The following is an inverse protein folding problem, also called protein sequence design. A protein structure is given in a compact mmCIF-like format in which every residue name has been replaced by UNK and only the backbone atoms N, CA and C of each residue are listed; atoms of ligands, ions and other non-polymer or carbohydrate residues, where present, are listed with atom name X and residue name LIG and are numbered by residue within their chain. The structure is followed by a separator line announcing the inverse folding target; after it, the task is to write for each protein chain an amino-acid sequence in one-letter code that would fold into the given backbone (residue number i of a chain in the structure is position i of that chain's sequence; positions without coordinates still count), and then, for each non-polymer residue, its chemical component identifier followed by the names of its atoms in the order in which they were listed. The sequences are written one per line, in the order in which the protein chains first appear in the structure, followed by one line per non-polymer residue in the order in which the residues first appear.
data_IF_450671581146
#
_entry.id   IF_450671581146
#
_cell.length_a   1.000
_cell.length_b   1.000
_cell.length_c   1.000
_cell.angle_alpha   90.00
_cell.angle_beta   90.00
_cell.angle_gamma   90.00
#
_symmetry.space_group_name_H-M   'P 1'
#
loop_
_entity.id
_entity.type
_entity.pdbx_description
1 polymer ?
#
# COMPACT_ATOMS: atom_id res chain seq x y z
N UNK A 1 -26.47 21.03 4.80
CA UNK A 1 -27.14 20.11 5.66
C UNK A 1 -26.41 19.50 4.32
N UNK A 2 -24.89 18.68 4.44
CA UNK A 2 -24.33 17.88 3.61
C UNK A 2 -24.33 16.51 4.29
N UNK A 3 -24.77 15.09 3.77
CA UNK A 3 -25.01 14.14 3.45
C UNK A 3 -24.11 13.67 2.60
N UNK A 4 -22.98 12.91 3.28
CA UNK A 4 -22.03 11.89 2.60
C UNK A 4 -21.12 11.23 3.84
N UNK A 5 -21.00 10.24 3.72
CA UNK A 5 -20.23 9.25 5.12
C UNK A 5 -20.81 7.68 4.32
N UNK A 6 -20.55 7.06 3.24
CA UNK A 6 -21.25 6.52 2.83
C UNK A 6 -21.09 5.01 3.83
N UNK A 7 -20.54 4.61 4.76
CA UNK A 7 -20.91 3.55 5.70
C UNK A 7 -21.72 3.50 7.15
N UNK A 8 -21.21 5.18 7.04
CA UNK A 8 -21.90 5.60 9.23
C UNK A 8 -21.14 4.64 10.01
N UNK A 9 -20.39 4.04 10.06
CA UNK A 9 -19.59 3.46 10.73
C UNK A 9 -18.49 4.61 11.25
N UNK A 10 -17.69 4.23 12.68
CA UNK A 10 -16.80 4.99 12.97
C UNK A 10 -15.51 4.55 12.52
N UNK A 11 -14.47 5.88 12.25
CA UNK A 11 -13.38 5.89 11.57
C UNK A 11 -12.64 4.62 11.90
N UNK A 12 -12.70 4.18 12.63
CA UNK A 12 -11.24 3.48 13.39
C UNK A 12 -12.09 2.06 12.58
N UNK A 13 -13.44 1.81 12.36
CA UNK A 13 -14.00 0.12 11.86
C UNK A 13 -13.67 0.26 10.72
N UNK A 14 -13.76 1.70 9.80
CA UNK A 14 -13.87 2.02 8.48
C UNK A 14 -12.13 1.54 8.05
N UNK A 15 -11.65 2.00 8.45
CA UNK A 15 -9.88 2.15 8.89
C UNK A 15 -9.39 0.52 8.71
N UNK A 16 -10.22 -0.35 9.48
CA UNK A 16 -9.49 -1.64 10.11
C UNK A 16 -10.45 -2.67 8.67
N UNK A 17 -11.49 -2.23 8.29
CA UNK A 17 -11.94 -2.84 6.94
C UNK A 17 -10.85 -2.83 6.09
N UNK A 18 -10.58 -1.25 5.27
CA UNK A 18 -9.92 -1.32 4.79
C UNK A 18 -8.49 -1.97 4.88
N UNK A 19 -7.62 -1.51 5.67
CA UNK A 19 -6.59 -1.95 5.91
C UNK A 19 -6.64 -3.42 5.71
N UNK A 20 -7.92 -4.04 6.06
CA UNK A 20 -7.71 -5.63 5.69
C UNK A 20 -7.72 -5.97 4.34
N UNK A 21 -8.57 -5.15 3.70
CA UNK A 21 -8.95 -5.30 2.11
C UNK A 21 -7.88 -4.70 1.45
N UNK A 22 -7.00 -3.92 1.65
CA UNK A 22 -5.67 -3.61 1.20
C UNK A 22 -4.63 -4.97 1.11
N UNK A 23 -4.48 -5.39 2.38
CA UNK A 23 -3.80 -6.87 2.30
C UNK A 23 -4.52 -7.85 2.26
N UNK A 24 -5.44 -8.21 1.85
CA UNK A 24 -6.12 -9.36 1.06
C UNK A 24 -5.47 -8.84 -0.64
N UNK A 25 -5.55 -7.35 -1.02
CA UNK A 25 -5.05 -7.45 -2.61
C UNK A 25 -3.84 -7.46 -2.77
N UNK A 26 -2.92 -7.58 -1.64
CA UNK A 26 -1.26 -7.47 -1.68
C UNK A 26 -1.22 -8.89 -1.70
N UNK A 27 -2.18 -9.35 -0.70
CA UNK A 27 -1.64 -10.92 -0.65
C UNK A 27 -1.96 -11.45 -2.18
N UNK A 28 -3.54 -11.83 -2.55
CA UNK A 28 -3.48 -12.15 -3.73
C UNK A 28 -2.67 -11.88 -5.43
N UNK A 29 -2.26 -10.68 -5.40
CA UNK A 29 -1.35 -10.21 -6.42
C UNK A 29 -0.04 -10.69 -6.15
N UNK A 30 0.91 -10.88 -4.98
CA UNK A 30 1.84 -11.51 -4.51
C UNK A 30 1.68 -13.40 -5.08
N UNK A 31 0.66 -13.61 -4.79
CA UNK A 31 0.19 -15.06 -4.84
C UNK A 31 -0.11 -15.35 -6.36
N UNK A 32 -0.74 -14.32 -7.26
CA UNK A 32 -0.30 -14.59 -8.72
C UNK A 32 0.94 -14.46 -9.42
N UNK A 33 1.53 -13.43 -8.61
CA UNK A 33 2.86 -13.50 -9.35
C UNK A 33 3.86 -14.41 -9.09
N UNK A 34 3.86 -14.87 -7.68
CA UNK A 34 4.29 -16.84 -7.17
C UNK A 34 4.15 -17.39 -8.22
N UNK A 35 2.82 -17.72 -8.10
CA UNK A 35 2.57 -18.97 -9.01
C UNK A 35 3.03 -18.61 -10.76
N UNK A 36 2.89 -17.62 -11.54
CA UNK A 36 3.59 -17.37 -12.54
C UNK A 36 5.21 -17.59 -12.53
N UNK A 37 5.87 -17.00 -11.31
CA UNK A 37 7.23 -17.43 -11.35
C UNK A 37 7.59 -19.00 -11.42
N UNK A 38 6.65 -19.79 -10.69
CA UNK A 38 7.11 -21.38 -10.72
C UNK A 38 6.70 -21.87 -11.81
N UNK A 39 5.32 -21.32 -12.42
CA UNK A 39 5.83 -21.87 -14.16
C UNK A 39 6.62 -21.40 -15.11
N UNK A 40 7.25 -20.72 -14.89
CA UNK A 40 8.44 -19.97 -15.68
C UNK A 40 7.32 -19.24 -16.70
N UNK A 41 6.24 -18.36 -16.12
CA UNK A 41 5.54 -17.28 -16.84
C UNK A 41 5.41 -16.12 -16.50
N UNK A 42 5.96 -15.24 -17.73
CA UNK A 42 5.63 -13.53 -17.01
C UNK A 42 4.26 -13.07 -16.50
N UNK A 43 4.65 -12.58 -16.00
CA UNK A 43 3.56 -11.71 -15.31
C UNK A 43 2.96 -10.43 -15.90
N UNK A 44 2.60 -9.65 -16.47
CA UNK A 44 2.14 -8.54 -16.66
C UNK A 44 0.64 -7.74 -15.76
N UNK A 45 0.62 -8.13 -14.73
CA UNK A 45 -0.45 -8.40 -13.70
C UNK A 45 0.00 -6.85 -13.07
N UNK A 46 -0.78 -5.93 -12.66
CA UNK A 46 -0.72 -4.54 -11.94
C UNK A 46 -1.33 -5.14 -10.51
N UNK A 47 -0.94 -4.25 -9.72
CA UNK A 47 -1.47 -4.82 -7.60
C UNK A 47 -3.08 -4.27 -7.41
N UNK A 48 -2.94 -3.12 -8.56
CA UNK A 48 -4.84 -2.46 -8.92
C UNK A 48 -5.10 -2.44 -10.09
N UNK A 49 -6.17 -3.07 -10.29
CA UNK A 49 -7.03 -3.24 -12.06
C UNK A 49 -7.20 -1.38 -12.12
N UNK A 50 -7.44 -0.43 -10.78
CA UNK A 50 -8.31 0.94 -10.96
C UNK A 50 -7.32 1.53 -11.03
N UNK A 51 -6.84 2.22 -12.15
CA UNK A 51 -6.44 3.58 -12.76
C UNK A 51 -5.25 3.90 -11.78
N UNK A 52 -4.56 3.72 -12.13
CA UNK A 52 -2.69 4.56 -11.67
C UNK A 52 -3.13 6.07 -11.78
N UNK A 53 -3.76 6.97 -10.35
CA UNK A 53 -4.21 8.26 -10.85
C UNK A 53 -3.23 9.17 -11.04
N UNK A 54 -3.20 10.30 -11.23
CA UNK A 54 -2.70 11.34 -11.87
C UNK A 54 -2.34 11.78 -10.64
N UNK A 55 -1.16 12.18 -9.72
CA UNK A 55 -1.30 12.93 -8.69
C UNK A 55 -2.06 13.90 -7.91
N UNK A 56 -1.62 15.48 -9.75
CA UNK A 56 -3.35 15.74 -9.39
C UNK A 56 -4.57 15.62 -9.09
N UNK A 57 -5.02 14.56 -9.24
CA UNK A 57 -6.25 13.84 -8.66
C UNK A 57 -6.19 13.20 -7.38
N UNK A 58 -5.94 13.30 -6.53
CA UNK A 58 -5.52 12.78 -5.12
C UNK A 58 -5.80 14.31 -4.08
N UNK A 59 -6.49 13.66 -3.32
CA UNK A 59 -7.17 14.58 -2.12
C UNK A 59 -5.51 15.15 -1.37
N UNK A 60 -5.55 16.24 -0.58
CA UNK A 60 -4.47 17.81 -0.02
C UNK A 60 -3.45 16.27 0.83
N UNK A 61 -4.13 15.44 2.01
CA UNK A 61 -3.28 14.30 2.35
C UNK A 61 -2.97 13.68 1.46
N UNK A 62 -3.65 12.99 0.96
CA UNK A 62 -2.88 11.99 0.04
C UNK A 62 -1.98 12.44 -1.30
N UNK A 63 -2.24 14.03 -1.95
CA UNK A 63 -1.03 14.54 -2.45
C UNK A 63 0.65 14.98 -1.46
N UNK A 64 0.30 15.12 -0.56
CA UNK A 64 0.92 15.34 0.68
C UNK A 64 2.00 14.02 0.91
N UNK A 65 0.76 13.51 0.91
CA UNK A 65 1.88 11.64 1.02
C UNK A 65 2.97 11.30 0.23
N UNK A 66 2.16 11.42 -1.31
CA UNK A 66 2.95 11.27 -2.78
C UNK A 66 4.39 12.42 -2.95
N UNK A 67 4.03 13.03 -2.37
CA UNK A 67 5.38 14.27 -2.24
C UNK A 67 6.20 13.78 -1.58
N UNK A 68 6.21 14.27 -0.45
CA UNK A 68 7.00 13.28 0.55
C UNK A 68 8.03 11.97 -0.10
N UNK A 69 7.09 11.09 -0.46
CA UNK A 69 8.10 9.68 -0.50
C UNK A 69 8.52 9.79 -2.46
N UNK A 70 8.01 10.86 -3.27
CA UNK A 70 8.89 11.52 -4.04
C UNK A 70 10.18 11.81 -4.28
N UNK A 71 10.49 12.81 -2.96
CA UNK A 71 11.31 13.60 -3.00
C UNK A 71 12.40 12.95 -2.13
N UNK A 72 12.25 11.69 -1.24
CA UNK A 72 12.75 11.44 -0.87
C UNK A 72 13.36 9.77 -1.61
N UNK A 73 12.40 8.75 -2.49
CA UNK A 73 12.78 7.81 -2.67
C UNK A 73 13.15 7.98 -4.04
N UNK A 74 11.69 8.20 -5.33
CA UNK A 74 11.93 8.86 -6.42
C UNK A 74 13.41 10.09 -7.08
N UNK A 75 13.49 10.73 -6.27
CA UNK A 75 14.69 12.14 -6.69
C UNK A 75 15.58 11.43 -6.15
N UNK A 76 15.76 10.56 -4.81
CA UNK A 76 16.53 9.77 -4.38
C UNK A 76 17.52 8.94 -5.29
N UNK A 77 16.38 8.11 -6.14
CA UNK A 77 16.63 7.05 -7.31
C UNK A 77 17.04 5.89 -6.77
N UNK A 78 16.07 5.27 -5.75
CA UNK A 78 16.00 4.10 -5.37
C UNK A 78 14.79 3.53 -5.20
N UNK A 79 14.10 4.06 -6.00
CA UNK A 79 12.54 2.84 -6.04
C UNK A 79 11.55 4.55 -6.79
N UNK A 80 10.12 3.91 -6.48
CA UNK A 80 9.19 4.55 -7.07
C UNK A 80 7.97 4.93 -6.14
N UNK A 81 6.85 6.18 -6.82
CA UNK A 81 5.69 6.37 -5.71
C UNK A 81 4.61 6.30 -6.70
N UNK A 82 4.05 5.44 -6.43
CA UNK A 82 3.20 5.32 -7.57
C UNK A 82 1.18 5.70 -6.64
N UNK A 83 0.47 6.31 -6.93
CA UNK A 83 -0.88 6.53 -6.48
C UNK A 83 -1.87 5.80 -7.06
N UNK A 84 -3.15 5.31 -6.28
CA UNK A 84 -4.07 3.84 -7.11
C UNK A 84 -5.39 4.54 -6.13
N UNK A 85 -6.65 4.57 -7.43
CA UNK A 85 -7.92 4.59 -6.53
C UNK A 85 -8.20 2.54 -6.31
N UNK A 86 -9.03 2.36 -5.60
CA UNK A 86 -9.46 1.37 -4.98
C UNK A 86 -10.83 1.02 -4.62
N UNK A 87 -11.80 0.99 -4.58
CA UNK A 87 -13.18 0.53 -4.20
C UNK A 87 -13.20 -0.78 -2.82
N UNK A 88 -13.47 -0.43 -1.62
CA UNK A 88 -13.65 -1.15 -0.74
C UNK A 88 -15.15 -0.81 0.05
N UNK A 89 -15.77 -1.87 -0.12
CA UNK A 89 -17.63 -2.19 0.21
C UNK A 89 -18.01 -0.81 -0.25
N UNK A 90 -18.05 -0.35 -1.37
CA UNK A 90 -18.74 1.04 -2.13
C UNK A 90 -17.85 2.15 -1.57
N UNK A 91 -16.79 2.25 -1.08
CA UNK A 91 -15.94 3.16 -0.54
C UNK A 91 -15.00 3.23 -1.36
N UNK A 92 -14.56 4.70 -2.24
CA UNK A 92 -13.42 4.75 -3.10
C UNK A 92 -12.47 5.69 -1.89
N UNK A 93 -11.38 5.33 -2.08
CA UNK A 93 -10.08 5.34 -1.31
C UNK A 93 -8.88 5.54 -2.30
N UNK A 94 -7.85 6.06 -1.54
CA UNK A 94 -6.37 5.92 -2.48
C UNK A 94 -5.64 5.70 -1.75
N UNK A 95 -4.42 5.47 -2.61
CA UNK A 95 -3.47 4.75 -1.66
C UNK A 95 -2.27 5.29 -2.60
N UNK A 96 -1.59 5.64 -1.66
CA UNK A 96 0.34 6.21 -2.06
C UNK A 96 0.92 4.58 -2.04
N UNK A 97 1.41 4.52 -2.87
CA UNK A 97 2.48 2.79 -3.04
C UNK A 97 3.51 3.04 -3.22
N UNK A 98 4.08 2.81 -2.21
CA UNK A 98 5.69 3.06 -2.13
C UNK A 98 6.28 1.22 -2.60
N UNK A 99 7.65 1.52 -3.81
CA UNK A 99 8.25 0.77 -4.28
C UNK A 99 9.62 0.98 -4.16
N UNK A 100 10.62 0.12 -3.19
CA UNK A 100 11.93 0.27 -3.54
C UNK A 100 12.56 -0.78 -4.29
N UNK A 101 14.01 -0.51 -4.70
CA UNK A 101 14.67 -1.59 -5.66
C UNK A 101 14.77 -3.06 -4.87
N UNK A 102 14.37 -3.01 -3.83
CA UNK A 102 14.65 -4.16 -2.92
C UNK A 102 13.39 -4.78 -2.35
N UNK A 103 12.40 -4.91 -2.33
CA UNK A 103 10.78 -5.36 -2.74
C UNK A 103 10.16 -4.77 -1.64
N UNK A 104 10.52 -3.90 -0.85
CA UNK A 104 10.74 -3.33 0.72
C UNK A 104 9.75 -2.10 0.07
N UNK A 105 9.04 -1.10 1.01
CA UNK A 105 8.33 0.07 0.63
C UNK A 105 7.48 0.12 1.87
N UNK A 106 6.40 1.51 1.53
CA UNK A 106 5.40 1.90 1.88
C UNK A 106 4.20 2.13 1.53
N UNK A 107 3.48 2.47 2.41
CA UNK A 107 1.73 2.20 1.54
C UNK A 107 1.02 3.53 2.93
N UNK A 108 0.43 4.25 2.27
CA UNK A 108 -0.32 5.38 2.74
C UNK A 108 -2.24 5.02 1.94
N UNK A 109 -2.51 4.92 3.19
CA UNK A 109 -4.16 4.61 2.11
C UNK A 109 -5.39 6.16 2.81
N UNK A 110 -5.91 6.82 2.19
CA UNK A 110 -6.79 7.53 2.39
C UNK A 110 -8.44 7.63 2.38
N UNK A 111 -9.07 8.22 3.04
CA UNK A 111 -10.22 8.57 1.86
C UNK A 111 -10.16 9.77 0.81
N UNK A 112 -11.27 9.62 0.43
CA UNK A 112 -11.56 11.11 -0.67
C UNK A 112 -11.43 12.30 0.42
N UNK A 113 -11.81 12.56 1.45
CA UNK A 113 -11.80 13.57 1.99
C UNK A 113 -10.50 14.32 2.45
N UNK A 114 -9.38 13.25 2.58
CA UNK A 114 -7.92 13.10 2.97
C UNK A 114 -7.63 12.71 4.38
N UNK A 115 -8.47 11.73 4.67
CA UNK A 115 -8.54 11.31 6.19
C UNK A 115 -7.77 10.03 6.04
N UNK A 116 -6.39 10.20 6.82
CA UNK A 116 -5.66 8.72 6.96
C UNK A 116 -6.79 7.54 7.37
N UNK A 117 -6.71 6.74 6.72
CA UNK A 117 -7.30 5.16 6.63
C UNK A 117 -5.97 4.19 7.51
N UNK A 118 -4.88 4.21 7.00
CA UNK A 118 -3.85 3.54 7.48
C UNK A 118 -2.35 3.91 6.96
N UNK A 119 -1.33 3.97 7.66
CA UNK A 119 0.09 3.54 7.09
C UNK A 119 0.86 2.57 7.69
N UNK A 120 1.56 1.94 6.30
CA UNK A 120 2.29 0.95 6.52
C UNK A 120 3.70 0.54 6.25
N UNK A 121 4.47 0.31 6.75
CA UNK A 121 5.55 0.06 6.24
C UNK A 121 5.54 -1.85 5.33
N UNK A 122 6.12 -1.94 4.13
CA UNK A 122 5.66 -3.27 3.87
C UNK A 122 6.70 -3.49 3.38
N UNK A 123 6.65 -4.95 2.64
CA UNK A 123 7.82 -5.68 2.04
C UNK A 123 7.14 -7.35 1.59
N UNK A 124 7.17 -7.25 -0.04
CA UNK A 124 6.21 -7.87 -0.82
C UNK A 124 4.79 -7.87 -0.23
N UNK A 125 4.06 -9.18 0.38
CA UNK A 125 2.75 -8.99 0.91
C UNK A 125 2.95 -8.63 1.79
N UNK A 126 3.62 -8.56 2.74
CA UNK A 126 3.31 -8.11 4.49
C UNK A 126 3.36 -6.85 4.59
N UNK A 127 2.45 -6.45 5.27
CA UNK A 127 2.55 -5.08 5.95
C UNK A 127 2.14 -5.11 7.46
N UNK A 128 3.19 -3.83 7.93
CA UNK A 128 3.08 -3.57 9.17
C UNK A 128 2.50 -2.11 9.08
N UNK A 129 1.21 -2.34 9.83
CA UNK A 129 0.34 -0.93 10.52
C UNK A 129 0.81 -0.30 11.65
N UNK A 130 0.94 1.29 11.40
CA UNK A 130 1.30 2.05 12.16
C UNK A 130 1.15 3.05 11.75
N UNK A 131 1.32 4.21 12.97
CA UNK A 131 0.98 5.74 12.41
C UNK A 131 1.90 6.27 11.90
N UNK A 132 1.04 7.42 11.28
CA UNK A 132 2.00 7.63 9.31
C UNK A 132 3.73 8.28 10.29
N UNK A 133 3.45 8.38 11.23
CA UNK A 133 4.79 9.41 11.73
C UNK A 133 5.83 8.38 11.98
N UNK A 134 5.71 7.48 12.69
CA UNK A 134 6.32 6.26 12.51
C UNK A 134 6.70 5.30 11.44
N UNK A 135 5.85 5.45 9.99
CA UNK A 135 5.86 4.49 8.82
C UNK A 135 7.24 5.67 8.45
N UNK A 136 6.61 6.98 8.04
CA UNK A 136 7.84 8.13 7.51
C UNK A 136 9.05 8.13 8.03
N UNK A 137 9.02 8.24 9.18
CA UNK A 137 10.36 8.16 10.23
C UNK A 137 11.70 6.66 9.84
N UNK A 138 10.68 5.91 9.56
CA UNK A 138 11.45 4.73 8.82
C UNK A 138 12.38 4.60 7.52
N UNK A 139 11.37 5.60 6.35
CA UNK A 139 12.42 6.63 5.32
C UNK A 139 13.77 6.70 5.25
N UNK A 140 13.54 7.41 7.01
CA UNK A 140 14.79 8.41 6.69
C UNK A 140 16.29 7.07 7.42
N UNK A 141 15.57 5.81 8.57
CA UNK A 141 16.28 5.47 9.41
C UNK A 141 16.85 4.05 8.63
N UNK A 142 16.21 3.78 7.93
CA UNK A 142 15.63 2.19 6.76
C UNK A 142 15.73 1.68 8.25
N UNK A 143 14.69 2.01 8.95
CA UNK A 143 14.05 1.22 9.87
C UNK A 143 12.96 0.10 9.25
N UNK A 144 13.07 -1.20 9.81
CA UNK A 144 12.49 -2.34 9.40
C UNK A 144 11.79 -3.32 10.41
N UNK A 145 10.50 -3.44 10.91
CA UNK A 145 10.08 -3.81 11.75
C UNK A 145 9.93 -5.22 11.75
N UNK A 146 9.91 -5.80 12.96
CA UNK A 146 10.66 -7.33 13.21
C UNK A 146 9.19 -8.17 12.74
N UNK A 147 7.74 -7.67 12.66
CA UNK A 147 6.66 -8.20 12.17
C UNK A 147 6.71 -8.56 10.92
N UNK A 148 7.31 -7.95 9.27
CA UNK A 148 8.17 -8.47 8.32
C UNK A 148 9.12 -8.87 7.92
N UNK A 149 8.77 -10.13 8.99
CA UNK A 149 9.87 -11.60 8.47
C UNK A 149 9.62 -11.85 7.37
N UNK A 150 11.12 -11.72 6.33
CA UNK A 150 10.87 -12.18 5.20
C UNK A 150 11.00 -13.58 4.90
N UNK A 151 11.11 -14.47 6.26
CA UNK A 151 11.10 -15.85 5.76
C UNK A 151 9.17 -16.55 5.86
N UNK A 152 8.57 -15.32 6.27
CA UNK A 152 7.10 -15.60 6.24
C UNK A 152 5.99 -15.35 4.86
N UNK A 153 6.85 -14.91 3.90
CA UNK A 153 6.69 -14.38 2.80
C UNK A 153 6.55 -15.93 2.00
N UNK A 154 5.75 -15.27 0.78
CA UNK A 154 5.32 -16.51 0.23
C UNK A 154 6.77 -17.19 -0.56
N UNK A 155 7.63 -16.58 -1.24
CA UNK A 155 8.83 -16.71 -1.37
C UNK A 155 9.74 -17.21 0.05
N UNK A 156 9.52 -17.38 1.37
CA UNK A 156 10.21 -17.92 2.26
C UNK A 156 10.18 -19.17 2.62
N UNK A 157 8.99 -19.55 1.94
CA UNK A 157 7.95 -20.92 2.58
C UNK A 157 8.35 -21.61 1.83
N UNK A 158 9.16 -22.35 1.63
CA UNK A 158 9.72 -24.07 0.95
C UNK A 158 8.88 -24.90 0.84
N UNK A 159 8.14 -25.11 1.43
CA UNK A 159 7.07 -26.06 1.29
C UNK A 159 5.56 -25.49 0.62
N UNK A 160 5.08 -24.75 -0.17
CA UNK A 160 4.35 -24.43 -1.45
C UNK A 160 5.21 -24.95 -2.47
N UNK A 161 5.07 -26.17 -2.61
CA UNK A 161 5.78 -26.96 -3.98
C UNK A 161 5.20 -28.08 -4.06
#
# INVERSE_FOLDING_TARGET
MTFDNSSGLPLEERANIIQQAIATELLNYWQKCYTEFIENRDTDEQIWDDRELNPEELSENAYAAYQFYRETVEMGDWGSVLAYRMEVEEEAIEIVYVVTDGDDGWLEAYDLDGNILGAARRYIELLAWKNVEDVRGQVETGGFPPELNRESTLWGRSEVV
#
